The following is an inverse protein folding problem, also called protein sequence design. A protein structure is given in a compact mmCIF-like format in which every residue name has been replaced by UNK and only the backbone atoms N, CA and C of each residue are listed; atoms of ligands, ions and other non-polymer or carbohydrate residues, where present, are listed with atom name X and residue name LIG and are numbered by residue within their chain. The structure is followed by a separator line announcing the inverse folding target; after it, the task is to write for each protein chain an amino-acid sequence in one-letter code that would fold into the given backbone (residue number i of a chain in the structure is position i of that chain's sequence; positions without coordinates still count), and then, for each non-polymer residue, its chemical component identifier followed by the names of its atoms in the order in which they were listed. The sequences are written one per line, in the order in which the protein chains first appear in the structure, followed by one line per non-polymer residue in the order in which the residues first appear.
data_IF_440272496579
#
_entry.id   IF_440272496579
#
_cell.length_a   1.000
_cell.length_b   1.000
_cell.length_c   1.000
_cell.angle_alpha   90.00
_cell.angle_beta   90.00
_cell.angle_gamma   90.00
#
_symmetry.space_group_name_H-M   'P 1'
#
loop_
_entity.id
_entity.type
_entity.pdbx_description
1 polymer ?
#
# COMPACT_ATOMS: atom_id res chain seq x y z
N UNK A 1 20.27 -9.92 1.99
CA UNK A 1 18.98 -9.94 2.15
C UNK A 1 18.75 -7.93 2.61
N UNK A 2 17.83 -7.41 1.70
CA UNK A 2 17.73 -6.04 1.93
C UNK A 2 16.34 -5.97 2.92
N UNK A 3 16.40 -4.98 3.65
CA UNK A 3 14.89 -4.59 4.33
C UNK A 3 14.52 -3.42 3.80
N UNK A 4 13.34 -3.47 3.31
CA UNK A 4 12.62 -2.18 2.80
C UNK A 4 11.57 -2.25 3.59
N UNK A 5 11.84 -0.31 3.58
CA UNK A 5 10.14 0.12 4.92
C UNK A 5 9.62 0.39 3.82
N UNK A 6 8.27 -0.47 4.80
CA UNK A 6 6.82 -0.42 3.70
C UNK A 6 5.94 0.33 4.68
N UNK A 7 5.52 1.58 4.51
CA UNK A 7 4.13 2.24 4.24
C UNK A 7 2.98 2.07 3.97
N UNK A 8 1.77 1.64 4.27
CA UNK A 8 0.49 1.87 4.25
C UNK A 8 -0.21 2.63 4.02
N UNK A 9 -0.37 3.16 3.35
CA UNK A 9 -1.61 4.72 3.34
C UNK A 9 -3.44 4.46 3.05
N UNK A 10 -3.96 5.38 4.17
CA UNK A 10 -5.64 4.71 3.02
C UNK A 10 -6.16 5.95 2.82
N UNK A 11 -6.54 5.69 1.93
CA UNK A 11 -7.51 6.89 1.06
C UNK A 11 -8.40 7.29 1.78
N UNK A 12 -8.72 8.71 2.30
CA UNK A 12 -9.57 9.25 3.38
C UNK A 12 -10.43 10.04 2.56
N UNK A 13 -10.76 10.08 1.17
CA UNK A 13 -11.39 10.88 0.19
C UNK A 13 -12.92 9.91 0.31
N UNK A 14 -14.16 10.50 -0.34
CA UNK A 14 -15.43 10.14 0.01
C UNK A 14 -15.68 9.24 -0.85
N UNK A 15 -15.14 9.38 -2.26
CA UNK A 15 -15.13 8.37 -3.11
C UNK A 15 -13.71 7.12 -3.37
N UNK A 16 -13.30 6.98 -2.16
CA UNK A 16 -11.63 6.37 -2.23
C UNK A 16 -11.95 4.69 -2.90
N UNK A 17 -13.07 4.11 -2.92
CA UNK A 17 -13.49 3.05 -3.39
C UNK A 17 -13.54 2.86 -4.63
N UNK A 18 -13.57 3.86 -5.14
CA UNK A 18 -13.95 3.97 -6.80
C UNK A 18 -12.42 4.01 -7.22
N UNK A 19 -11.67 3.94 -6.85
CA UNK A 19 -9.62 3.81 -7.38
C UNK A 19 -9.32 5.31 -7.22
N UNK A 20 -7.87 4.86 -7.10
CA UNK A 20 -6.90 6.41 -6.93
C UNK A 20 -6.77 7.51 -7.71
N UNK A 21 -7.43 8.39 -7.30
CA UNK A 21 -7.89 10.03 -8.31
C UNK A 21 -8.78 9.74 -9.36
N UNK A 22 -9.66 8.75 -9.54
CA UNK A 22 -10.40 8.24 -10.37
C UNK A 22 -11.78 8.74 -10.57
N UNK A 23 -12.54 9.25 -9.03
CA UNK A 23 -14.05 10.27 -9.21
C UNK A 23 -13.48 11.02 -8.45
N UNK A 24 -13.14 11.60 -7.69
CA UNK A 24 -11.99 12.60 -6.95
C UNK A 24 -10.36 12.52 -6.65
N UNK A 25 -10.02 13.95 -6.68
CA UNK A 25 -9.00 13.79 -5.56
C UNK A 25 -8.75 12.65 -4.50
N UNK A 26 -7.33 11.99 -4.70
CA UNK A 26 -7.24 11.34 -3.39
C UNK A 26 -6.66 11.93 -2.41
N UNK A 27 -6.96 11.71 -1.01
CA UNK A 27 -5.84 12.28 -0.01
C UNK A 27 -5.64 10.86 1.08
N UNK A 28 -4.37 11.07 0.99
CA UNK A 28 -3.86 9.95 1.76
C UNK A 28 -3.33 10.04 3.69
N UNK A 29 -3.55 9.49 4.05
CA UNK A 29 -3.13 9.22 5.49
C UNK A 29 -2.27 7.92 5.76
N UNK A 30 -0.82 8.07 6.49
CA UNK A 30 -0.42 7.06 6.97
C UNK A 30 -1.10 6.09 8.06
N UNK A 31 -1.21 4.88 7.71
CA UNK A 31 -1.53 4.26 9.20
C UNK A 31 -1.22 3.28 9.28
N UNK A 32 -0.07 2.60 8.95
CA UNK A 32 1.28 1.16 9.18
C UNK A 32 2.40 1.82 8.78
N UNK A 33 3.90 1.75 9.31
CA UNK A 33 5.03 1.38 8.96
C UNK A 33 5.94 0.54 9.09
N UNK A 34 6.53 -0.50 8.74
CA UNK A 34 7.03 -1.47 8.58
C UNK A 34 8.12 -1.98 7.97
N UNK A 35 8.94 -3.24 8.61
CA UNK A 35 9.94 -3.24 7.70
C UNK A 35 9.64 -5.05 6.88
N UNK A 36 9.78 -5.28 5.51
CA UNK A 36 10.13 -6.35 4.58
C UNK A 36 11.24 -6.35 4.54
N UNK A 37 11.72 -7.73 4.55
CA UNK A 37 12.49 -8.25 3.95
C UNK A 37 12.85 -9.09 3.14
N UNK A 38 13.81 -8.35 1.40
CA UNK A 38 13.50 -9.49 0.50
C UNK A 38 15.14 -9.99 0.38
N UNK A 39 15.13 -10.60 -0.21
CA UNK A 39 16.26 -11.77 -0.82
C UNK A 39 17.14 -11.18 -1.99
N UNK A 40 18.02 -10.14 -1.86
CA UNK A 40 18.80 -9.66 -2.76
C UNK A 40 17.88 -8.31 -2.92
N UNK A 41 17.90 -7.95 -4.70
CA UNK A 41 17.75 -6.69 -4.90
C UNK A 41 16.15 -7.04 -5.42
N UNK A 42 14.93 -6.31 -4.62
CA UNK A 42 13.67 -6.52 -5.34
C UNK A 42 13.69 -6.52 -6.99
N UNK A 43 13.28 -7.80 -7.51
CA UNK A 43 12.54 -7.94 -8.76
C UNK A 43 11.10 -7.28 -8.51
N UNK A 44 10.31 -7.04 -9.93
CA UNK A 44 9.07 -6.97 -10.06
C UNK A 44 8.26 -7.66 -9.47
N UNK A 45 8.27 -9.14 -9.71
CA UNK A 45 7.83 -10.21 -9.31
C UNK A 45 7.75 -10.20 -7.69
N UNK A 46 8.87 -9.99 -6.94
CA UNK A 46 8.72 -9.95 -5.40
C UNK A 46 8.33 -8.74 -5.06
N UNK A 47 8.59 -7.83 -5.37
CA UNK A 47 7.63 -6.78 -5.04
C UNK A 47 5.91 -7.46 -5.29
N UNK A 48 5.86 -7.39 -6.02
CA UNK A 48 4.26 -7.90 -6.40
C UNK A 48 3.55 -8.96 -5.19
N UNK A 49 4.75 -10.17 -4.97
CA UNK A 49 4.58 -11.08 -3.89
C UNK A 49 4.09 -10.68 -2.94
N UNK A 50 5.15 -9.48 -2.62
CA UNK A 50 5.14 -8.38 -1.07
C UNK A 50 3.89 -7.90 -0.82
N UNK A 51 3.05 -7.03 -2.13
CA UNK A 51 2.32 -6.54 -2.17
C UNK A 51 0.84 -7.42 -1.97
N UNK A 52 0.76 -8.77 -2.64
CA UNK A 52 -0.17 -9.51 -2.09
C UNK A 52 -0.52 -9.81 -0.47
N UNK A 53 1.08 -10.40 -0.41
CA UNK A 53 1.22 -10.35 0.85
C UNK A 53 0.48 -9.71 2.12
N UNK A 54 0.79 -8.19 1.64
CA UNK A 54 0.65 -7.43 2.32
C UNK A 54 -1.19 -6.74 3.06
N UNK A 55 -1.43 -7.40 1.34
CA UNK A 55 -3.03 -7.64 1.05
C UNK A 55 -3.48 -8.56 1.96
N UNK A 56 -3.43 -9.69 1.82
CA UNK A 56 -3.40 -11.15 2.84
C UNK A 56 -3.53 -10.53 4.21
N UNK A 57 -2.42 -10.35 4.43
CA UNK A 57 -1.94 -10.23 5.77
C UNK A 57 -2.67 -8.97 6.86
N UNK A 58 -3.22 -7.45 6.35
CA UNK A 58 -4.34 -6.72 6.71
C UNK A 58 -5.66 -7.30 5.95
N UNK A 59 -5.90 -7.62 5.93
CA UNK A 59 -7.57 -8.37 5.67
C UNK A 59 -8.05 -9.82 5.56
N UNK A 60 -7.09 -10.87 5.91
CA UNK A 60 -7.63 -12.11 5.98
C UNK A 60 -6.51 -13.00 7.18
N UNK A 61 -5.72 -13.15 7.17
CA UNK A 61 -4.85 -13.41 8.28
C UNK A 61 -3.87 -12.62 9.08
N UNK A 62 -3.95 -11.80 9.95
CA UNK A 62 -3.39 -11.72 10.81
C UNK A 62 -1.68 -12.35 11.56
N UNK A 63 -0.97 -13.01 10.59
CA UNK A 63 -0.33 -14.14 11.20
C UNK A 63 1.15 -13.29 10.98
N UNK A 64 1.72 -12.55 10.26
CA UNK A 64 2.68 -11.57 10.48
C UNK A 64 2.84 -10.86 11.67
N UNK A 65 4.38 -10.55 12.64
CA UNK A 65 4.21 -9.69 13.82
C UNK A 65 3.90 -8.19 13.50
N UNK A 66 4.30 -7.54 11.70
CA UNK A 66 3.21 -6.29 11.84
C UNK A 66 2.17 -6.14 11.23
N UNK A 67 1.46 -7.30 11.20
CA UNK A 67 0.17 -6.87 10.56
C UNK A 67 -0.65 -7.31 11.91
N UNK A 68 -0.38 -7.97 13.18
CA UNK A 68 -0.88 -8.00 14.49
C UNK A 68 -1.26 -6.48 15.24
N UNK A 69 -0.86 -5.45 14.83
CA UNK A 69 -0.73 -4.28 15.44
C UNK A 69 -1.59 -3.43 14.30
N UNK A 70 -2.28 -4.17 13.07
CA UNK A 70 -3.23 -3.42 12.53
C UNK A 70 -4.42 -3.49 13.12
N UNK A 71 -4.91 -2.18 12.95
CA UNK A 71 -6.42 -1.87 13.95
C UNK A 71 -7.32 -1.15 13.14
N UNK A 72 -6.69 -0.26 11.80
CA UNK A 72 -7.44 0.04 11.05
C UNK A 72 -8.58 -0.95 9.86
N UNK A 73 -9.41 -0.25 9.15
CA UNK A 73 -9.96 -0.58 8.66
C UNK A 73 -9.47 -1.64 7.03
N UNK A 74 -10.01 -2.73 7.26
CA UNK A 74 -9.86 -3.47 5.70
C UNK A 74 -9.03 -2.52 4.70
N UNK A 75 -7.86 -3.07 4.39
CA UNK A 75 -6.65 -2.52 3.30
C UNK A 75 -7.72 -2.87 1.70
N UNK A 76 -8.06 -1.90 0.58
CA UNK A 76 -9.33 -1.80 0.04
C UNK A 76 -9.06 -0.58 -1.30
N UNK A 77 -9.85 -0.86 -2.43
CA UNK A 77 -9.69 -0.25 -3.49
C UNK A 77 -9.48 1.21 -3.58
N UNK A 78 -7.94 2.08 -3.77
CA UNK A 78 -8.05 2.83 -3.83
C UNK A 78 -6.39 3.49 -2.46
N UNK A 79 -6.51 2.67 -2.11
CA UNK A 79 -5.80 2.52 -0.64
C UNK A 79 -4.03 2.74 -1.40
N UNK A 80 -3.31 2.68 -0.51
CA UNK A 80 -1.79 2.73 -1.27
C UNK A 80 -0.90 2.17 -0.19
N UNK A 81 -0.13 0.91 -1.14
CA UNK A 81 1.15 0.63 -0.04
C UNK A 81 2.61 0.95 -0.81
N UNK A 82 3.08 1.51 -0.07
CA UNK A 82 4.39 1.74 -0.78
C UNK A 82 5.89 0.65 0.07
N UNK A 83 6.19 0.56 -1.10
CA UNK A 83 7.43 -0.34 -0.39
C UNK A 83 8.73 0.19 -0.55
N UNK A 84 9.65 0.49 -0.15
CA UNK A 84 11.19 1.32 -0.73
C UNK A 84 10.61 2.91 -1.50
N UNK A 85 10.91 2.37 -2.77
CA UNK A 85 10.93 4.19 -3.25
C UNK A 85 9.61 3.82 -4.59
N UNK A 86 9.03 2.87 -4.61
CA UNK A 86 7.84 2.34 -5.05
C UNK A 86 6.56 2.55 -4.61
N UNK A 87 5.36 3.07 -5.19
CA UNK A 87 3.82 3.40 -4.53
C UNK A 87 3.00 2.38 -5.69
N UNK A 88 2.07 2.04 -5.23
CA UNK A 88 1.00 1.31 -5.75
C UNK A 88 -0.28 0.99 -5.40
N UNK A 89 -1.54 1.77 -5.70
CA UNK A 89 -2.78 1.55 -5.10
C UNK A 89 -3.27 0.17 -5.20
N UNK A 90 -4.25 -0.13 -4.57
CA UNK A 90 -4.53 -1.10 -4.37
C UNK A 90 -5.85 -1.04 -6.00
N UNK A 91 -6.06 -1.81 -7.06
CA UNK A 91 -7.22 -1.58 -8.30
C UNK A 91 -8.28 -2.73 -7.99
N UNK A 92 -8.79 -2.22 -8.73
CA UNK A 92 -10.25 -3.37 -8.25
C UNK A 92 -9.64 -4.98 -8.71
N UNK A 93 -8.42 -5.05 -9.27
CA UNK A 93 -7.73 -5.81 -10.02
C UNK A 93 -6.23 -5.72 -9.84
N UNK A 94 -5.56 -6.04 -8.92
CA UNK A 94 -4.11 -6.36 -8.86
C UNK A 94 -3.91 -4.62 -8.05
N UNK A 95 -2.71 -4.27 -8.54
CA UNK A 95 -2.41 -3.17 -8.26
C UNK A 95 -1.76 -2.35 -9.54
N UNK A 96 -1.82 -1.16 -9.17
CA UNK A 96 -1.56 0.49 -10.13
C UNK A 96 -0.19 0.98 -9.28
N UNK A 97 0.54 0.74 -10.76
CA UNK A 97 2.09 1.81 -9.90
C UNK A 97 1.67 3.32 -10.04
N UNK A 98 2.40 4.31 -8.70
CA UNK A 98 1.86 5.50 -8.92
C UNK A 98 2.96 6.19 -9.22
N UNK A 99 2.95 7.14 -9.83
CA UNK A 99 4.57 8.27 -9.77
C UNK A 99 4.88 9.14 -8.75
N UNK A 100 6.08 9.16 -8.35
CA UNK A 100 6.36 10.29 -7.15
C UNK A 100 5.54 11.22 -6.98
N UNK A 101 5.06 11.95 -8.31
CA UNK A 101 4.22 13.24 -8.09
C UNK A 101 2.86 13.09 -7.47
N UNK A 102 2.18 11.64 -8.18
CA UNK A 102 1.32 11.30 -7.76
C UNK A 102 0.97 11.21 -6.17
N UNK A 103 2.23 10.51 -5.74
CA UNK A 103 1.87 10.44 -4.06
C UNK A 103 1.59 11.46 -3.21
N UNK A 104 2.64 12.54 -3.71
CA UNK A 104 3.34 13.38 -3.20
C UNK A 104 1.99 14.32 -3.03
N UNK A 105 1.58 14.23 -4.14
CA UNK A 105 0.29 15.59 -4.23
C UNK A 105 -0.92 14.66 -3.61
N UNK A 106 -0.92 13.46 -3.22
CA UNK A 106 -2.14 12.81 -2.77
C UNK A 106 -1.72 12.83 -0.80
N UNK A 107 -0.56 13.27 -1.05
CA UNK A 107 -0.41 12.89 0.95
C UNK A 107 0.09 14.59 0.83
N UNK A 108 -0.35 15.62 0.23
CA UNK A 108 0.17 16.59 0.57
C UNK A 108 -1.14 17.80 1.20
N UNK A 109 -2.46 16.87 0.62
CA UNK A 109 -3.86 17.14 0.62
C UNK A 109 -4.40 17.48 1.81
#
# INVERSE_FOLDING_TARGET
MTDLITTVYLNTADQHLRGFDVAEPARLEAAASFTLPFDGRPTPEAVKAALETVFDQLNIDFTQPWSKDWTCRSLSVGDVVVIGETAWAVAPSGWTALSCDQLSDAIAR
#
